data_IF_099647290365
#
_entry.id   IF_099647290365
#
_cell.length_a   1.000
_cell.length_b   1.000
_cell.length_c   1.000
_cell.angle_alpha   90.00
_cell.angle_beta   90.00
_cell.angle_gamma   90.00
#
_symmetry.space_group_name_H-M   'P 1'
#
loop_
_entity.id
_entity.type
_entity.pdbx_description
1 polymer ?
#
# COMPACT_ATOMS: atom_id res chain seq x y z
N UNK A 1 8.14 -13.47 9.22
CA UNK A 1 8.96 -12.12 9.38
C UNK A 1 10.13 -12.07 8.52
N UNK A 2 10.65 -10.95 8.54
CA UNK A 2 11.75 -10.95 7.54
C UNK A 2 12.78 -11.29 7.64
N UNK A 3 13.64 -12.28 7.09
CA UNK A 3 15.13 -12.11 7.64
C UNK A 3 16.36 -11.38 7.99
N UNK A 4 17.11 -11.36 8.34
CA UNK A 4 17.92 -10.12 8.53
C UNK A 4 18.88 -9.76 7.65
N UNK A 5 19.29 -11.17 6.32
CA UNK A 5 19.80 -10.63 5.14
C UNK A 5 18.81 -9.88 4.39
N UNK A 6 17.33 -10.41 4.44
CA UNK A 6 16.41 -9.54 3.79
C UNK A 6 16.34 -8.55 3.79
N UNK A 7 16.23 -8.00 5.24
CA UNK A 7 16.08 -6.70 6.01
C UNK A 7 17.12 -5.65 5.52
N UNK A 8 18.69 -6.07 5.84
CA UNK A 8 19.89 -5.19 5.40
C UNK A 8 19.52 -5.07 3.77
N UNK A 9 19.53 -6.46 2.62
CA UNK A 9 18.90 -5.65 1.29
C UNK A 9 17.53 -4.80 1.18
N UNK A 10 16.88 -5.28 1.82
CA UNK A 10 15.37 -4.15 1.46
C UNK A 10 15.58 -2.36 1.98
N UNK A 11 17.00 -2.45 2.83
CA UNK A 11 17.13 -1.05 3.50
C UNK A 11 17.92 -0.77 2.53
N UNK A 12 19.31 -1.32 2.01
CA UNK A 12 19.55 -0.81 0.77
C UNK A 12 19.01 0.11 -0.91
N UNK A 13 17.81 -1.08 -0.91
CA UNK A 13 16.96 -0.50 -1.77
C UNK A 13 16.09 0.43 -1.70
N UNK A 14 15.84 1.10 -0.20
CA UNK A 14 15.27 1.87 0.12
C UNK A 14 15.87 3.26 0.32
N UNK A 15 17.16 3.11 0.66
CA UNK A 15 17.92 4.12 0.28
C UNK A 15 18.80 4.41 -0.73
N UNK A 16 18.80 3.64 -1.97
CA UNK A 16 19.05 3.96 -3.34
C UNK A 16 17.00 4.30 -4.23
N UNK A 17 16.44 4.58 -3.36
CA UNK A 17 14.93 4.55 -4.07
C UNK A 17 14.63 3.63 -4.61
N UNK A 18 14.76 2.36 -5.00
CA UNK A 18 14.12 1.73 -5.95
C UNK A 18 13.69 0.40 -4.47
N UNK A 19 13.01 1.03 -3.99
CA UNK A 19 11.96 -0.24 -2.93
C UNK A 19 11.05 -0.77 -4.07
N UNK A 20 10.55 0.06 -5.19
CA UNK A 20 9.71 -0.87 -6.02
C UNK A 20 10.15 -2.76 -6.02
N UNK A 21 11.82 -2.99 -6.14
CA UNK A 21 11.98 -4.17 -6.55
C UNK A 21 11.18 -5.08 -5.00
N UNK A 22 11.21 -4.27 -4.06
CA UNK A 22 10.46 -5.19 -2.95
C UNK A 22 9.42 -5.92 -3.58
N UNK A 23 8.59 -5.21 -4.18
CA UNK A 23 7.54 -5.66 -4.40
C UNK A 23 7.58 -6.70 -5.65
N UNK A 24 8.64 -7.26 -6.64
CA UNK A 24 9.13 -8.30 -7.27
C UNK A 24 9.31 -9.75 -6.44
N UNK A 25 9.87 -9.75 -5.72
CA UNK A 25 10.43 -10.73 -4.38
C UNK A 25 9.64 -11.59 -4.26
N UNK A 26 10.32 -13.12 -4.30
CA UNK A 26 8.89 -14.41 -4.40
C UNK A 26 8.47 -14.13 -2.98
N UNK A 27 8.91 -13.70 -1.81
CA UNK A 27 8.27 -13.63 -0.50
C UNK A 27 7.10 -12.68 -0.48
N UNK A 28 7.02 -11.92 -0.79
CA UNK A 28 6.31 -11.05 -1.21
C UNK A 28 5.22 -11.30 -2.04
N UNK A 29 5.20 -11.84 -3.30
CA UNK A 29 4.62 -12.75 -4.12
C UNK A 29 3.71 -13.77 -3.41
N UNK A 30 4.89 -14.44 -2.20
CA UNK A 30 3.65 -15.84 -1.84
C UNK A 30 2.39 -14.78 -0.55
N UNK A 31 3.32 -13.86 0.19
CA UNK A 31 2.64 -13.62 1.21
C UNK A 31 1.31 -12.74 0.63
N UNK A 32 1.26 -12.26 -0.11
CA UNK A 32 0.20 -11.05 -0.92
C UNK A 32 -1.10 -12.05 -1.14
N UNK A 33 -1.02 -13.28 -1.88
CA UNK A 33 -2.58 -13.66 -1.95
C UNK A 33 -2.93 -14.44 -0.32
N UNK A 34 -2.34 -14.51 1.00
CA UNK A 34 -2.48 -14.93 1.66
C UNK A 34 -3.06 -14.23 2.62
N UNK A 35 -2.91 -12.51 2.48
CA UNK A 35 -3.28 -11.44 3.15
C UNK A 35 -4.79 -11.40 2.49
N UNK A 36 -4.93 -11.79 1.33
CA UNK A 36 -6.40 -11.35 0.88
C UNK A 36 -6.76 -12.66 0.81
N UNK A 37 -6.23 -13.70 1.34
CA UNK A 37 -7.36 -14.87 1.70
C UNK A 37 -7.85 -14.61 3.44
N UNK A 38 -7.20 -14.01 4.36
CA UNK A 38 -7.53 -13.77 5.72
C UNK A 38 -8.26 -12.76 5.45
N UNK A 39 -8.45 -11.88 4.39
CA UNK A 39 -9.04 -10.51 4.65
C UNK A 39 -10.41 -11.18 4.23
N UNK A 40 -10.62 -12.32 3.53
CA UNK A 40 -11.74 -13.15 2.42
C UNK A 40 -12.03 -12.04 1.31
N UNK A 41 -10.60 -11.38 0.98
CA UNK A 41 -10.78 -10.83 -0.47
C UNK A 41 -11.85 -9.07 -0.31
N UNK A 42 -12.09 -8.92 0.99
CA UNK A 42 -12.95 -7.72 1.42
C UNK A 42 -11.79 -6.49 1.55
N UNK A 43 -12.18 -5.19 1.50
CA UNK A 43 -11.79 -4.33 1.83
C UNK A 43 -11.54 -3.73 3.27
N UNK A 44 -10.91 -3.83 3.96
CA UNK A 44 -11.36 -4.08 5.15
C UNK A 44 -11.57 -2.21 6.35
N UNK A 45 -11.11 -1.21 4.73
CA UNK A 45 -11.66 0.15 5.33
C UNK A 45 -12.81 0.05 5.25
N UNK A 46 -13.19 -0.44 3.80
CA UNK A 46 -15.01 -0.49 3.55
C UNK A 46 -15.68 -0.97 4.83
N UNK A 47 -15.59 -2.38 5.24
CA UNK A 47 -16.17 -2.97 6.01
C UNK A 47 -16.21 -2.38 7.25
N UNK A 48 -14.88 -1.60 8.12
CA UNK A 48 -15.08 -0.59 9.03
C UNK A 48 -16.46 0.34 9.23
N UNK A 49 -16.33 0.93 7.46
CA UNK A 49 -17.34 1.74 7.33
C UNK A 49 -18.55 1.08 7.40
N UNK A 50 -18.87 -0.21 7.38
CA UNK A 50 -20.25 -0.93 7.05
C UNK A 50 -20.37 -0.92 5.68
N UNK A 51 -19.18 -1.38 5.01
CA UNK A 51 -19.74 -1.27 3.15
C UNK A 51 -18.79 -2.64 2.70
N UNK A 52 -19.20 -3.36 1.52
CA UNK A 52 -18.50 -4.28 1.09
C UNK A 52 -17.73 -3.80 -0.10
N UNK A 53 -16.54 -4.18 -0.07
CA UNK A 53 -16.18 -3.89 -1.27
C UNK A 53 -15.04 -4.94 -1.82
N UNK A 54 -15.01 -5.57 -2.93
CA UNK A 54 -13.62 -6.63 -3.06
C UNK A 54 -12.28 -5.76 -2.88
N UNK A 55 -11.76 -6.14 -2.31
CA UNK A 55 -10.04 -5.72 -2.21
C UNK A 55 -9.09 -5.88 -3.70
N UNK A 56 -8.16 -5.30 -4.02
CA UNK A 56 -7.01 -5.83 -5.19
C UNK A 56 -5.85 -5.42 -4.46
N UNK A 57 -5.38 -4.27 -3.89
CA UNK A 57 -4.28 -4.56 -3.36
C UNK A 57 -4.04 -4.59 -2.25
N UNK A 58 -2.38 -5.08 -1.78
CA UNK A 58 -2.60 -5.04 0.25
C UNK A 58 -1.71 -4.06 0.45
N UNK A 59 -1.63 -3.29 1.50
CA UNK A 59 -1.08 -2.25 1.72
C UNK A 59 -0.86 -2.37 2.91
N UNK A 60 0.42 -1.51 2.78
CA UNK A 60 1.12 -2.13 4.26
C UNK A 60 1.00 -0.92 4.97
N UNK A 61 0.36 -0.97 6.57
CA UNK A 61 -0.07 0.18 7.26
C UNK A 61 0.63 1.03 8.01
N UNK A 62 1.67 0.32 8.70
CA UNK A 62 3.29 1.12 8.60
C UNK A 62 4.11 1.34 7.41
N UNK A 63 4.29 2.44 6.67
CA UNK A 63 4.91 2.74 5.27
C UNK A 63 6.06 2.07 5.57
N UNK A 64 6.82 0.85 4.46
CA UNK A 64 7.42 0.65 4.08
C UNK A 64 8.86 1.18 4.43
N UNK A 65 9.04 2.38 3.78
CA UNK A 65 10.55 3.23 4.39
C UNK A 65 10.57 3.19 5.62
N UNK A 66 9.49 3.36 6.61
CA UNK A 66 9.23 3.96 8.44
C UNK A 66 9.73 2.30 8.70
N UNK A 67 8.83 1.19 8.08
CA UNK A 67 9.44 -0.04 9.05
C UNK A 67 9.42 -1.11 8.20
N UNK A 68 10.98 -1.07 7.45
CA UNK A 68 10.81 -2.55 6.67
C UNK A 68 11.18 -3.39 7.23
N UNK A 69 11.17 -3.38 8.39
CA UNK A 69 11.54 -4.64 9.70
C UNK A 69 9.99 -5.65 9.55
N UNK A 70 8.84 -4.50 9.27
CA UNK A 70 7.23 -5.32 9.40
C UNK A 70 7.15 -5.24 7.66
N UNK A 71 7.88 -5.59 6.36
CA UNK A 71 7.47 -5.71 5.35
C UNK A 71 6.60 -7.06 4.67
N UNK A 72 7.15 -7.78 5.35
CA UNK A 72 6.80 -9.45 5.15
C UNK A 72 6.26 -10.13 6.66
N UNK A 73 5.59 -8.79 7.30
CA UNK A 73 4.72 -9.43 8.88
C UNK A 73 3.24 -8.92 8.32
N UNK A 74 1.87 -9.62 8.39
CA UNK A 74 0.66 -9.31 8.72
C UNK A 74 0.26 -8.82 9.92
N UNK A 75 0.93 -9.04 11.05
CA UNK A 75 0.95 -8.56 12.34
C UNK A 75 2.16 -7.93 12.37
N UNK A 76 1.69 -6.44 13.47
CA UNK A 76 3.18 -6.03 14.42
C UNK A 76 3.74 -6.94 14.80
N UNK A 77 4.77 -7.54 15.53
CA UNK A 77 4.85 -8.17 16.49
C UNK A 77 5.13 -7.60 18.09
N UNK A 78 4.98 -6.39 17.78
CA UNK A 78 5.11 -5.68 18.95
C UNK A 78 4.14 -5.22 19.86
N UNK A 79 2.82 -4.81 18.74
CA UNK A 79 1.89 -4.16 19.22
C UNK A 79 0.38 -5.20 19.06
N UNK A 80 0.43 -6.08 18.26
CA UNK A 80 -0.07 -7.05 17.73
C UNK A 80 -1.26 -6.22 16.65
N UNK A 81 -1.14 -5.35 16.36
CA UNK A 81 -2.07 -4.75 15.44
C UNK A 81 -1.66 -5.29 13.77
N UNK A 82 -2.55 -4.96 12.70
CA UNK A 82 -2.67 -5.58 11.39
C UNK A 82 -1.34 -4.30 10.75
N UNK A 83 -0.21 -4.90 10.43
CA UNK A 83 0.68 -4.44 9.47
C UNK A 83 0.03 -4.49 7.76
N UNK A 84 -0.21 -5.63 7.52
CA UNK A 84 -0.52 -5.85 5.94
C UNK A 84 -2.32 -5.82 5.84
N UNK A 85 -2.55 -5.44 5.03
CA UNK A 85 -4.57 -4.93 5.06
C UNK A 85 -4.51 -4.97 3.78
N UNK A 86 -5.68 -6.09 3.44
CA UNK A 86 -6.45 -5.68 2.33
C UNK A 86 -7.50 -4.76 1.90
N UNK A 87 -7.17 -3.79 0.94
CA UNK A 87 -8.09 -2.41 0.51
C UNK A 87 -8.42 -2.82 -1.29
N UNK A 88 -9.43 -1.59 -0.97
CA UNK A 88 -9.77 -1.76 -2.80
C UNK A 88 -8.98 -0.58 -3.07
N UNK A 89 -8.71 -0.22 -4.88
CA UNK A 89 -7.50 1.07 -5.18
C UNK A 89 -8.24 2.46 -4.62
N UNK A 90 -9.59 2.68 -4.45
CA UNK A 90 -9.75 3.97 -3.85
C UNK A 90 -9.53 4.19 -2.41
N UNK A 91 -9.80 3.51 -1.82
CA UNK A 91 -8.80 3.16 0.04
C UNK A 91 -7.40 2.96 -0.27
N UNK A 92 -6.97 2.38 -1.12
CA UNK A 92 -5.10 2.63 -1.34
C UNK A 92 -4.94 4.15 -1.65
N UNK A 93 -5.83 4.60 -2.96
CA UNK A 93 -5.30 6.13 -3.01
C UNK A 93 -5.70 6.50 -1.86
N UNK A 94 -6.60 6.38 -1.18
CA UNK A 94 -7.16 7.65 0.04
C UNK A 94 -5.88 7.43 1.28
N UNK A 95 -5.15 6.73 1.24
CA UNK A 95 -4.17 6.50 1.79
C UNK A 95 -2.55 6.46 1.55
N UNK A 96 -2.53 6.68 0.25
CA UNK A 96 -1.63 7.74 -0.41
C UNK A 96 -1.12 9.09 -0.86
N UNK A 97 -1.96 10.09 -0.44
CA UNK A 97 -2.12 11.40 -0.64
C UNK A 97 -1.11 11.95 -1.73
N UNK A 98 0.29 11.71 -0.98
CA UNK A 98 1.04 12.18 -1.41
C UNK A 98 1.23 11.26 -3.52
N UNK A 99 0.87 10.59 -3.96
CA UNK A 99 1.18 9.76 -5.00
C UNK A 99 -0.51 10.57 -5.56
N UNK A 100 -1.31 11.28 -5.34
CA UNK A 100 -2.26 11.62 -6.07
C UNK A 100 -1.95 13.39 -6.55
N UNK A 101 -0.90 14.02 -5.63
CA UNK A 101 -0.10 15.15 -6.30
C UNK A 101 0.48 15.18 -7.63
N UNK A 102 0.90 14.39 -8.25
CA UNK A 102 1.46 13.89 -9.21
C UNK A 102 0.41 14.34 -10.51
N UNK A 103 -0.76 13.95 -10.36
CA UNK A 103 -1.40 13.96 -11.57
C UNK A 103 -2.86 14.94 -11.06
N UNK A 104 -2.58 16.07 -10.60
CA UNK A 104 -3.22 17.29 -11.19
C UNK A 104 -2.93 18.32 -12.57
N UNK A 105 -3.59 17.33 -13.43
CA UNK A 105 -3.59 17.56 -14.77
C UNK A 105 -4.42 19.13 -14.93
N UNK A 106 -3.28 20.04 -14.47
CA UNK A 106 -3.73 21.91 -14.87
C UNK A 106 -4.17 22.13 -16.06
N UNK A 107 -5.27 21.41 -16.76
CA UNK A 107 -5.53 22.04 -17.95
C UNK A 107 -6.04 23.09 -17.35
N UNK A 108 -5.30 24.39 -18.40
CA UNK A 108 -5.93 25.62 -18.41
C UNK A 108 -7.61 25.50 -19.54
N UNK A 109 -8.37 26.47 -18.88
CA UNK A 109 -9.73 26.14 -19.54
C UNK A 109 -9.68 26.63 -20.83
N UNK A 110 -9.75 25.67 -22.17
CA UNK A 110 -9.40 25.84 -23.37
C UNK A 110 -10.30 27.38 -23.95
N UNK A 111 -11.37 27.56 -23.47
CA UNK A 111 -12.26 29.12 -23.82
C UNK A 111 -11.93 29.67 -22.71
N UNK A 112 -11.28 30.73 -22.97
CA UNK A 112 -12.02 32.31 -21.45
C UNK A 112 -13.71 32.48 -21.84
N UNK A 113 -14.17 32.26 -21.04
CA UNK A 113 -15.69 32.08 -20.70
C UNK A 113 -16.17 33.96 -20.90
N UNK A 114 -16.95 34.00 -22.06
CA UNK A 114 -17.27 35.67 -22.44
C UNK A 114 -18.90 35.44 -22.03
N UNK A 115 -19.46 35.76 -21.22
CA UNK A 115 -20.88 35.70 -20.99
C UNK A 115 -21.21 37.28 -21.44
N UNK A 116 -21.89 37.80 -22.62
CA UNK A 116 -22.42 38.88 -23.09
C UNK A 116 -23.44 38.99 -22.68
#
# INVERSE_FOLDING_TARGET
MISGRRLAQLRELIAEGREAEFYSWGEWKALRPDVLRLDNRECQRCKQRGRYRRARIVHHVKHLRKRPDLALSIWDTDTGERQLISVCKQCHEELHPESQRQYRRFYAPVTVERWD
#
